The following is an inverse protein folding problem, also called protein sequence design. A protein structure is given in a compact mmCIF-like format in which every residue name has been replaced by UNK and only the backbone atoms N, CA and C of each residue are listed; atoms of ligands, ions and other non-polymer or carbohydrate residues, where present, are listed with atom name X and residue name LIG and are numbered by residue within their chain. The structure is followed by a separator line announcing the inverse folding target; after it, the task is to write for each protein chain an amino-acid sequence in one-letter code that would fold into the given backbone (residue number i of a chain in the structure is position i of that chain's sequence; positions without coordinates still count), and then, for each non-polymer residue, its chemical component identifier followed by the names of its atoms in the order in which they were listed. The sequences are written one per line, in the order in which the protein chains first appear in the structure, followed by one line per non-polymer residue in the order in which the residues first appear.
data_IF_740060491199
#
_entry.id   IF_740060491199
#
_cell.length_a   1.000
_cell.length_b   1.000
_cell.length_c   1.000
_cell.angle_alpha   90.00
_cell.angle_beta   90.00
_cell.angle_gamma   90.00
#
_symmetry.space_group_name_H-M   'P 1'
#
loop_
_entity.id
_entity.type
_entity.pdbx_description
1 polymer ?
#
# COMPACT_ATOMS: atom_id res chain seq x y z
N UNK A 1 -19.01 29.94 -62.46
CA UNK A 1 -19.31 28.91 -61.82
C UNK A 1 -18.01 29.05 -60.52
N UNK A 2 -18.36 29.56 -59.61
CA UNK A 2 -17.48 29.66 -58.74
C UNK A 2 -18.47 28.56 -57.14
N UNK A 3 -17.69 27.45 -56.87
CA UNK A 3 -18.03 26.69 -55.93
C UNK A 3 -17.59 27.33 -54.03
N UNK A 4 -18.46 27.51 -53.52
CA UNK A 4 -18.12 27.92 -52.33
C UNK A 4 -17.72 26.47 -51.33
N UNK A 5 -16.55 26.60 -51.09
CA UNK A 5 -15.57 25.63 -50.42
C UNK A 5 -16.26 26.60 -48.96
N UNK A 6 -16.90 25.65 -47.85
CA UNK A 6 -17.10 26.10 -46.28
C UNK A 6 -16.13 24.68 -45.84
N UNK A 7 -15.21 25.10 -44.95
CA UNK A 7 -14.00 24.09 -44.32
C UNK A 7 -15.33 23.56 -43.08
N UNK A 8 -15.76 22.54 -43.04
CA UNK A 8 -16.26 22.23 -41.62
C UNK A 8 -15.10 21.93 -40.52
N UNK A 9 -14.58 22.46 -39.93
CA UNK A 9 -14.10 22.34 -38.69
C UNK A 9 -14.68 20.56 -37.86
N UNK A 10 -14.31 19.57 -37.87
CA UNK A 10 -14.42 18.78 -37.01
C UNK A 10 -13.58 18.50 -36.06
N UNK A 11 -13.99 18.91 -35.27
CA UNK A 11 -13.63 18.78 -33.04
C UNK A 11 -13.68 17.43 -32.83
N UNK A 12 -12.64 16.66 -33.20
CA UNK A 12 -12.64 15.80 -32.26
C UNK A 12 -12.76 16.00 -30.61
N UNK A 13 -13.70 15.82 -30.31
CA UNK A 13 -13.72 15.84 -28.47
C UNK A 13 -13.63 14.41 -28.53
N UNK A 14 -12.37 13.63 -27.89
CA UNK A 14 -11.89 12.47 -27.38
C UNK A 14 -12.78 13.17 -26.07
N UNK A 15 -13.91 12.30 -25.44
CA UNK A 15 -14.33 12.09 -24.41
C UNK A 15 -13.26 11.27 -23.30
N UNK A 16 -12.44 11.79 -23.28
CA UNK A 16 -11.91 11.16 -21.73
C UNK A 16 -12.97 11.17 -20.69
N UNK A 17 -13.51 9.77 -20.34
CA UNK A 17 -14.40 9.23 -19.56
C UNK A 17 -13.40 8.75 -18.92
N UNK A 18 -13.66 10.21 -17.67
CA UNK A 18 -13.03 10.29 -16.08
C UNK A 18 -14.14 8.99 -15.53
N UNK A 19 -13.63 7.87 -15.95
CA UNK A 19 -14.14 6.91 -15.03
C UNK A 19 -13.90 7.65 -13.22
N UNK A 20 -15.14 7.82 -12.56
CA UNK A 20 -15.23 8.39 -11.25
C UNK A 20 -15.13 6.89 -10.75
N UNK A 21 -14.30 6.06 -10.61
CA UNK A 21 -14.34 4.99 -9.82
C UNK A 21 -14.30 5.44 -8.06
N UNK A 22 -15.22 5.06 -7.93
CA UNK A 22 -15.88 4.99 -6.20
C UNK A 22 -14.70 4.49 -5.16
N UNK A 23 -13.31 4.15 -5.91
CA UNK A 23 -12.42 3.83 -4.57
C UNK A 23 -13.43 2.58 -4.36
N UNK A 24 -13.42 2.06 -5.02
CA UNK A 24 -13.76 0.20 -4.88
C UNK A 24 -15.47 0.58 -3.82
N UNK A 25 -16.14 1.83 -3.67
CA UNK A 25 -17.30 1.81 -2.81
C UNK A 25 -16.60 2.74 -0.98
N UNK A 26 -15.49 2.91 -1.08
CA UNK A 26 -14.31 2.74 0.12
C UNK A 26 -14.21 4.89 0.56
N UNK A 27 -14.71 5.79 -0.12
CA UNK A 27 -14.47 7.16 0.27
C UNK A 27 -15.42 6.73 1.24
N UNK A 28 -14.86 7.69 2.26
CA UNK A 28 -15.88 7.89 3.64
C UNK A 28 -16.25 9.31 3.68
N UNK A 29 -17.78 9.45 4.19
CA UNK A 29 -18.25 10.69 4.51
C UNK A 29 -17.18 11.76 4.91
N UNK A 30 -16.66 12.73 3.87
CA UNK A 30 -15.07 13.99 5.02
C UNK A 30 -14.26 13.50 4.69
N UNK A 31 -13.93 12.57 3.81
CA UNK A 31 -12.76 12.45 3.37
C UNK A 31 -11.69 13.63 3.12
N UNK A 32 -10.63 13.68 3.53
CA UNK A 32 -9.32 14.83 3.02
C UNK A 32 -8.51 13.85 2.05
N UNK A 33 -8.30 14.14 0.84
CA UNK A 33 -7.01 13.83 0.39
C UNK A 33 -5.37 14.40 1.01
N UNK A 34 -4.71 13.20 1.41
CA UNK A 34 -3.22 13.96 2.15
C UNK A 34 -2.21 13.19 0.98
N UNK A 35 -0.83 13.98 1.20
CA UNK A 35 0.02 13.56 0.63
C UNK A 35 -0.07 13.23 -0.75
N UNK A 36 -1.01 13.86 -1.79
CA UNK A 36 -1.14 13.90 -3.51
C UNK A 36 0.13 14.52 -3.59
N UNK A 37 0.09 15.40 -3.42
CA UNK A 37 0.83 16.58 -4.63
C UNK A 37 2.89 16.02 -3.85
N UNK A 38 3.71 16.58 -4.57
CA UNK A 38 4.95 16.12 -4.71
C UNK A 38 5.84 14.97 -5.27
N UNK A 39 7.30 14.77 -5.48
CA UNK A 39 7.82 14.08 -6.39
C UNK A 39 7.73 12.73 -6.47
N UNK A 40 8.10 11.90 -7.59
CA UNK A 40 8.07 10.35 -7.37
C UNK A 40 9.69 10.44 -7.87
N UNK A 41 10.21 10.02 -6.69
CA UNK A 41 11.34 9.84 -6.45
C UNK A 41 12.06 8.29 -6.12
N UNK A 42 11.18 7.50 -6.16
CA UNK A 42 11.43 6.06 -6.25
C UNK A 42 11.32 5.37 -7.72
N UNK A 43 11.90 4.29 -8.17
CA UNK A 43 11.84 3.94 -9.47
C UNK A 43 10.94 3.41 -9.83
N UNK A 44 10.04 3.64 -10.99
CA UNK A 44 9.08 3.18 -11.72
C UNK A 44 8.76 2.51 -12.70
N UNK A 45 8.41 0.85 -12.81
CA UNK A 45 8.59 0.36 -13.91
C UNK A 45 7.43 -0.53 -14.14
N UNK A 46 7.83 -0.78 -16.00
CA UNK A 46 7.10 -1.80 -16.43
C UNK A 46 7.06 -3.03 -15.63
N UNK A 47 5.52 -3.89 -15.06
CA UNK A 47 5.67 -4.92 -14.77
C UNK A 47 5.50 -6.04 -16.34
N UNK A 48 5.21 -5.70 -17.12
CA UNK A 48 5.33 -6.25 -18.12
C UNK A 48 6.36 -7.00 -18.93
N UNK A 49 7.57 -6.14 -18.28
CA UNK A 49 8.73 -5.47 -19.27
C UNK A 49 10.07 -6.14 -18.35
N UNK A 50 9.89 -5.82 -16.68
CA UNK A 50 10.27 -5.92 -15.70
C UNK A 50 10.96 -7.73 -15.83
N UNK A 51 12.11 -8.08 -16.17
CA UNK A 51 12.18 -9.68 -15.90
C UNK A 51 12.84 -10.09 -14.20
N UNK A 52 12.79 -11.06 -13.95
CA UNK A 52 13.33 -11.72 -12.72
C UNK A 52 15.04 -11.29 -12.96
N UNK A 53 15.93 -11.41 -13.62
CA UNK A 53 16.86 -11.41 -13.37
C UNK A 53 17.70 -9.99 -13.86
N UNK A 54 16.67 -9.39 -14.31
CA UNK A 54 16.96 -7.64 -13.56
C UNK A 54 16.32 -7.33 -12.53
N UNK A 55 15.44 -8.33 -11.85
CA UNK A 55 14.96 -7.15 -10.49
C UNK A 55 15.83 -7.63 -9.75
N UNK A 56 16.08 -8.66 -9.73
CA UNK A 56 17.66 -9.47 -8.53
C UNK A 56 18.76 -8.54 -8.86
N UNK A 57 19.16 -8.00 -9.98
CA UNK A 57 20.69 -7.30 -10.10
C UNK A 57 20.15 -6.11 -9.93
N UNK A 58 19.25 -4.91 -10.31
CA UNK A 58 19.04 -3.80 -9.88
C UNK A 58 18.55 -3.34 -8.51
N UNK A 59 17.40 -4.52 -8.65
CA UNK A 59 16.55 -4.00 -7.15
C UNK A 59 16.31 -4.58 -5.89
N UNK A 60 16.45 -5.83 -6.18
CA UNK A 60 16.14 -7.17 -4.72
C UNK A 60 16.75 -6.71 -3.47
N UNK A 61 18.41 -6.29 -3.65
CA UNK A 61 19.06 -6.45 -2.73
C UNK A 61 20.32 -4.50 -2.25
N UNK A 62 19.16 -3.82 -3.32
CA UNK A 62 20.00 -2.55 -4.13
C UNK A 62 19.10 -1.31 -3.76
N UNK A 63 18.00 -1.41 -3.62
CA UNK A 63 17.09 -0.29 -3.78
C UNK A 63 15.57 -0.60 -4.35
N UNK A 64 14.36 0.49 -3.59
CA UNK A 64 13.26 0.36 -3.96
C UNK A 64 12.46 0.51 -5.21
N UNK A 65 11.62 0.01 -5.33
CA UNK A 65 10.96 0.10 -6.84
C UNK A 65 9.51 0.30 -6.91
N UNK A 66 9.07 1.06 -7.77
CA UNK A 66 7.48 1.02 -7.66
C UNK A 66 7.08 0.11 -9.42
N UNK A 67 6.24 -0.99 -9.17
CA UNK A 67 6.18 -1.79 -10.30
C UNK A 67 4.76 -1.52 -10.51
N UNK A 68 3.99 -1.25 -11.89
CA UNK A 68 2.63 -1.32 -12.45
C UNK A 68 2.99 -2.28 -13.70
N UNK A 69 0.97 -2.38 -14.04
CA UNK A 69 0.76 -2.90 -15.04
C UNK A 69 0.83 -4.52 -14.27
N UNK A 70 0.32 -4.22 -13.16
CA UNK A 70 0.20 -5.91 -12.47
C UNK A 70 -0.83 -6.68 -12.08
N UNK A 71 -1.71 -7.84 -12.75
CA UNK A 71 -3.05 -8.27 -12.69
C UNK A 71 -3.33 -8.80 -11.18
N UNK A 72 -4.40 -8.34 -10.93
CA UNK A 72 -5.15 -8.33 -9.39
C UNK A 72 -6.25 -7.90 -9.83
N UNK A 73 -7.05 -8.24 -11.16
CA UNK A 73 -8.28 -7.78 -11.34
C UNK A 73 -9.66 -8.43 -10.43
N UNK A 74 -9.57 -9.14 -10.06
CA UNK A 74 -10.40 -10.68 -9.80
C UNK A 74 -10.27 -10.28 -8.44
N UNK A 75 -9.22 -10.14 -7.46
CA UNK A 75 -8.63 -9.90 -6.33
C UNK A 75 -9.06 -8.35 -5.85
N UNK A 76 -9.29 -7.14 -6.90
CA UNK A 76 -9.60 -6.08 -6.83
C UNK A 76 -10.99 -6.04 -6.93
N UNK A 77 -11.98 -6.75 -7.27
CA UNK A 77 -12.94 -6.77 -7.06
C UNK A 77 -14.15 -7.32 -5.84
N UNK A 78 -13.34 -8.75 -5.72
CA UNK A 78 -13.40 -9.16 -4.17
C UNK A 78 -13.42 -8.04 -3.24
N UNK A 79 -12.45 -7.42 -3.15
CA UNK A 79 -11.97 -6.46 -2.25
C UNK A 79 -13.15 -4.81 -2.30
N UNK A 80 -14.10 -4.77 -3.31
CA UNK A 80 -15.36 -3.89 -3.44
C UNK A 80 -15.92 -4.05 -2.03
N UNK A 81 -16.17 -2.86 -1.22
CA UNK A 81 -16.57 -2.55 -0.04
C UNK A 81 -17.91 -3.14 -0.12
N UNK A 82 -19.17 -3.43 -0.96
CA UNK A 82 -20.07 -3.86 -0.55
C UNK A 82 -20.17 -5.39 -1.19
N UNK A 83 -19.13 -6.11 -1.45
CA UNK A 83 -18.77 -7.20 -1.89
C UNK A 83 -18.16 -7.67 -0.63
N UNK A 84 -17.04 -6.80 0.05
CA UNK A 84 -16.54 -7.33 1.53
C UNK A 84 -17.41 -7.33 2.24
N UNK A 85 -18.52 -6.17 2.58
CA UNK A 85 -19.79 -6.32 3.48
C UNK A 85 -20.51 -7.36 3.58
N UNK A 86 -20.68 -8.05 2.17
CA UNK A 86 -21.88 -9.14 2.13
C UNK A 86 -21.18 -10.50 2.82
N UNK A 87 -20.43 -10.43 2.26
CA UNK A 87 -19.17 -11.69 2.86
C UNK A 87 -18.71 -11.69 4.40
N UNK A 88 -18.03 -11.08 4.65
CA UNK A 88 -16.96 -10.28 6.14
C UNK A 88 -17.99 -9.71 7.08
N UNK A 89 -18.80 -9.55 7.25
CA UNK A 89 -19.31 -8.11 8.08
C UNK A 89 -19.55 -8.76 9.83
N UNK A 90 -20.01 -10.13 9.81
CA UNK A 90 -19.98 -10.91 11.08
C UNK A 90 -18.34 -11.24 11.37
N UNK A 91 -17.88 -11.28 10.63
CA UNK A 91 -16.13 -11.68 10.61
C UNK A 91 -15.56 -11.46 12.32
N UNK A 92 -15.44 -12.33 12.67
CA UNK A 92 -14.28 -11.57 13.98
C UNK A 92 -12.95 -11.51 13.80
N UNK A 93 -12.66 -9.85 13.73
CA UNK A 93 -11.26 -9.71 13.67
C UNK A 93 -10.58 -9.10 14.57
N UNK A 94 -9.06 -8.88 14.61
CA UNK A 94 -8.67 -8.19 15.13
C UNK A 94 -7.93 -6.92 14.84
N UNK A 95 -8.17 -5.50 15.68
CA UNK A 95 -7.69 -4.09 15.15
C UNK A 95 -6.46 -4.03 15.40
N UNK A 96 -5.51 -3.69 15.06
CA UNK A 96 -4.13 -3.10 15.50
C UNK A 96 -3.86 -1.62 15.29
N UNK A 97 -3.18 -0.94 16.30
CA UNK A 97 -2.88 0.26 16.42
C UNK A 97 -1.75 0.57 15.38
N UNK A 98 -1.88 2.37 15.08
CA UNK A 98 -0.84 2.24 13.63
C UNK A 98 0.49 2.74 14.05
N UNK A 99 0.71 2.94 15.41
CA UNK A 99 2.19 3.34 15.80
C UNK A 99 3.18 1.89 15.43
N UNK A 100 4.24 2.66 15.46
CA UNK A 100 5.66 1.52 14.83
C UNK A 100 5.63 0.44 15.29
N UNK A 101 4.80 0.06 16.64
CA UNK A 101 4.85 -1.29 17.31
C UNK A 101 3.58 -2.02 17.41
N UNK A 102 2.69 -1.58 16.95
CA UNK A 102 0.44 -2.26 17.06
C UNK A 102 0.73 -2.93 18.09
N UNK A 103 1.20 -2.34 19.70
CA UNK A 103 1.04 -3.03 20.72
C UNK A 103 -0.72 -3.26 21.11
N UNK A 104 -1.76 -2.54 20.41
CA UNK A 104 -3.03 -2.84 20.82
C UNK A 104 -3.30 -3.88 20.13
N UNK A 105 -4.05 -4.90 20.83
CA UNK A 105 -4.75 -5.35 19.59
C UNK A 105 -6.68 -5.67 20.33
N UNK A 106 -7.11 -5.16 19.57
CA UNK A 106 -8.81 -4.86 19.95
C UNK A 106 -9.48 -5.53 19.14
N UNK A 107 -10.05 -6.73 20.01
CA UNK A 107 -11.45 -7.62 19.12
C UNK A 107 -12.99 -6.92 18.84
N UNK A 108 -13.03 -7.40 17.28
CA UNK A 108 -14.42 -6.63 16.86
C UNK A 108 -14.76 -7.55 15.94
N UNK A 109 -15.53 -7.43 14.82
CA UNK A 109 -16.40 -7.67 13.69
C UNK A 109 -15.86 -6.96 12.42
N UNK A 110 -15.54 -7.39 11.33
CA UNK A 110 -15.23 -6.74 10.45
C UNK A 110 -16.57 -5.64 9.88
N UNK A 111 -17.49 -5.59 10.12
CA UNK A 111 -18.52 -5.20 9.98
C UNK A 111 -18.62 -3.72 11.24
N UNK A 112 -18.62 -3.66 12.10
CA UNK A 112 -18.15 -2.57 13.51
C UNK A 112 -16.75 -2.80 13.05
N UNK A 113 -15.96 -2.72 12.55
CA UNK A 113 -14.44 -1.95 12.02
C UNK A 113 -15.21 -1.12 10.92
N UNK A 114 -15.74 -1.19 9.72
CA UNK A 114 -15.88 -0.65 9.08
C UNK A 114 -16.94 0.71 9.29
N UNK A 115 -17.77 0.71 10.53
CA UNK A 115 -18.96 1.26 10.28
C UNK A 115 -18.48 2.44 11.68
N UNK A 116 -17.63 1.81 12.95
CA UNK A 116 -17.58 2.32 14.02
C UNK A 116 -16.25 3.02 13.95
N UNK A 117 -14.94 2.28 13.54
CA UNK A 117 -13.85 2.56 13.50
C UNK A 117 -13.13 2.69 12.67
N UNK A 118 -13.14 2.25 11.18
CA UNK A 118 -12.81 2.76 9.82
C UNK A 118 -13.40 4.46 9.89
N UNK A 119 -12.45 5.34 9.90
CA UNK A 119 -12.36 6.87 9.72
C UNK A 119 -11.21 8.05 9.61
N UNK A 120 -11.36 8.72 8.56
CA UNK A 120 -10.45 9.93 8.53
C UNK A 120 -9.06 10.00 10.12
N UNK A 121 -8.01 10.25 9.98
CA UNK A 121 -7.05 10.35 10.48
C UNK A 121 -7.02 11.73 11.05
N UNK A 122 -7.17 12.31 12.20
CA UNK A 122 -7.41 13.82 12.65
C UNK A 122 -5.16 13.99 13.08
N UNK A 123 -5.33 15.08 12.38
CA UNK A 123 -4.05 15.48 12.76
C UNK A 123 -3.25 15.19 14.18
N UNK A 124 -3.96 15.69 15.62
CA UNK A 124 -4.17 15.84 16.91
C UNK A 124 -4.42 14.28 17.17
N UNK A 125 -4.53 13.58 16.54
CA UNK A 125 -4.52 11.73 16.78
C UNK A 125 -3.44 10.73 16.83
N UNK A 126 -2.98 10.51 18.00
CA UNK A 126 -1.51 9.66 17.98
C UNK A 126 -1.85 8.40 17.16
N UNK A 127 -1.01 7.68 16.90
CA UNK A 127 -0.69 6.71 16.17
C UNK A 127 -0.73 5.13 17.04
N UNK A 128 -0.94 5.32 18.13
CA UNK A 128 -1.27 4.59 18.59
C UNK A 128 -2.67 4.50 19.66
N UNK A 129 -3.56 5.58 19.31
CA UNK A 129 -4.85 5.83 18.86
C UNK A 129 -5.65 5.66 18.14
N UNK A 130 -5.00 5.55 16.94
CA UNK A 130 -5.32 4.72 15.73
C UNK A 130 -5.41 3.44 15.00
N UNK A 131 -6.51 2.92 15.21
CA UNK A 131 -6.93 1.77 14.90
C UNK A 131 -7.28 1.07 13.69
N UNK A 132 -6.79 0.57 13.26
CA UNK A 132 -6.75 0.05 12.08
C UNK A 132 -6.48 -1.89 11.55
N UNK A 133 -7.09 -2.04 10.16
CA UNK A 133 -7.61 -3.67 10.26
C UNK A 133 -6.03 -3.89 9.13
N UNK A 134 -4.70 -4.20 9.95
CA UNK A 134 -3.52 -4.68 9.19
C UNK A 134 -2.63 -5.23 9.91
N UNK A 135 -1.53 -6.11 9.61
CA UNK A 135 -0.38 -6.55 10.43
C UNK A 135 -0.76 -8.04 10.93
N UNK A 136 -0.64 -8.52 11.48
CA UNK A 136 -1.14 -10.37 12.30
C UNK A 136 -2.38 -10.49 12.21
N UNK A 137 -2.71 -11.05 10.93
CA UNK A 137 -4.18 -11.34 10.56
C UNK A 137 -4.61 -12.99 10.87
N UNK A 138 -5.32 -13.69 10.95
CA UNK A 138 -6.12 -14.56 10.60
C UNK A 138 -5.65 -15.30 9.77
N UNK A 139 -4.32 -15.86 9.29
CA UNK A 139 -4.14 -16.59 8.15
C UNK A 139 -5.74 -17.55 7.40
N UNK A 140 -5.89 -18.21 8.58
CA UNK A 140 -7.23 -19.20 8.45
C UNK A 140 -8.82 -18.24 7.98
N UNK A 141 -9.22 -17.66 8.70
CA UNK A 141 -9.90 -16.97 8.58
C UNK A 141 -10.07 -15.90 7.28
N UNK A 142 -9.15 -15.65 6.54
CA UNK A 142 -8.96 -14.55 5.23
C UNK A 142 -8.55 -15.91 4.30
N UNK A 143 -8.07 -17.15 4.57
CA UNK A 143 -7.74 -17.53 3.15
C UNK A 143 -8.47 -17.97 1.95
N UNK A 144 -10.05 -17.69 2.26
CA UNK A 144 -10.50 -17.72 1.07
C UNK A 144 -10.11 -16.90 0.03
N UNK A 145 -9.95 -15.06 0.43
CA UNK A 145 -9.92 -13.96 0.19
C UNK A 145 -8.08 -13.99 -0.21
N UNK A 146 -7.67 -14.94 0.73
CA UNK A 146 -5.90 -14.74 -0.01
C UNK A 146 -5.68 -15.50 -1.04
N UNK A 147 -6.17 -16.65 -1.15
CA UNK A 147 -6.09 -17.64 -2.65
C UNK A 147 -6.57 -16.92 -3.82
N UNK A 148 -7.10 -15.62 -3.75
CA UNK A 148 -8.13 -14.95 -5.11
C UNK A 148 -6.44 -14.26 -5.15
N UNK A 149 -5.73 -13.84 -4.11
CA UNK A 149 -4.70 -13.04 -4.83
C UNK A 149 -3.20 -13.51 -5.59
N UNK A 150 -3.26 -12.56 -6.88
CA UNK A 150 -1.70 -13.48 -7.31
C UNK A 150 -0.78 -12.60 -6.50
N UNK A 151 0.16 -13.27 -6.40
CA UNK A 151 1.59 -12.97 -5.53
C UNK A 151 2.50 -12.18 -7.08
N UNK A 152 3.10 -11.21 -6.47
CA UNK A 152 4.09 -10.93 -7.33
C UNK A 152 5.14 -11.80 -8.01
N UNK A 153 4.85 -11.51 -9.65
CA UNK A 153 5.88 -12.43 -9.91
C UNK A 153 7.51 -12.42 -9.81
N UNK A 154 7.57 -11.29 -8.98
CA UNK A 154 9.31 -11.39 -8.85
C UNK A 154 9.54 -12.03 -7.11
N UNK A 155 10.87 -12.69 -7.40
CA UNK A 155 11.00 -13.27 -6.05
C UNK A 155 12.05 -13.10 -5.45
N UNK A 156 12.80 -13.26 -4.84
CA UNK A 156 14.19 -13.18 -3.66
C UNK A 156 14.69 -14.76 -2.90
N UNK A 157 15.72 -15.38 -4.05
CA UNK A 157 16.00 -16.27 -3.31
C UNK A 157 16.22 -16.99 -1.43
N UNK A 158 15.56 -17.86 -1.50
CA UNK A 158 15.54 -18.50 0.04
C UNK A 158 14.56 -17.92 0.41
N UNK A 159 13.53 -16.96 0.22
CA UNK A 159 12.54 -16.39 0.66
C UNK A 159 11.19 -17.24 0.88
N UNK A 160 10.17 -17.17 1.14
CA UNK A 160 8.57 -17.59 1.05
C UNK A 160 7.77 -16.42 1.51
N UNK A 161 6.80 -16.41 0.61
CA UNK A 161 5.76 -15.44 1.06
C UNK A 161 4.51 -15.42 1.84
N UNK A 162 4.56 -14.22 2.71
CA UNK A 162 3.70 -14.49 4.07
C UNK A 162 2.16 -12.92 3.89
N UNK A 163 1.48 -13.74 3.64
CA UNK A 163 0.05 -12.52 3.28
C UNK A 163 0.04 -12.02 4.25
N UNK A 164 -0.90 -10.32 4.08
CA UNK A 164 -1.35 -9.56 4.98
C UNK A 164 -2.44 -9.05 4.46
N UNK A 165 -3.93 -8.60 4.30
CA UNK A 165 -4.78 -8.08 4.10
C UNK A 165 -5.04 -6.75 4.83
N UNK A 166 -5.27 -5.45 4.32
CA UNK A 166 -5.55 -4.67 5.61
C UNK A 166 -6.40 -3.36 4.63
N UNK A 167 -7.27 -3.02 5.36
CA UNK A 167 -8.09 -1.95 5.32
C UNK A 167 -8.17 -0.50 6.02
N UNK A 168 -7.62 0.97 5.87
CA UNK A 168 -7.18 1.98 6.70
C UNK A 168 -8.01 3.20 5.84
N UNK A 169 -8.53 4.12 7.32
CA UNK A 169 -8.77 5.38 6.40
C UNK A 169 -7.76 6.43 6.29
N UNK A 170 -8.31 7.16 5.29
CA UNK A 170 -7.30 8.48 4.69
C UNK A 170 -6.50 9.21 6.17
N UNK A 171 -5.14 9.52 5.97
CA UNK A 171 -4.11 10.39 6.38
C UNK A 171 -3.71 9.26 7.52
N UNK A 172 -4.24 7.52 7.84
CA UNK A 172 -3.46 6.87 8.77
C UNK A 172 -2.39 6.33 7.80
N UNK A 173 -1.51 6.04 8.75
CA UNK A 173 -0.21 4.77 8.13
C UNK A 173 0.36 4.48 8.99
N UNK A 174 1.78 3.85 8.68
CA UNK A 174 2.42 3.44 9.42
C UNK A 174 3.95 4.43 9.79
N UNK A 175 4.28 4.68 10.84
CA UNK A 175 5.55 5.51 10.54
C UNK A 175 7.38 4.73 10.38
N UNK A 176 7.95 5.41 10.27
CA UNK A 176 9.09 4.68 9.69
C UNK A 176 9.46 3.56 10.80
N UNK A 177 9.56 2.40 10.04
CA UNK A 177 9.68 0.67 10.62
C UNK A 177 10.75 0.01 9.55
N UNK A 178 11.19 -0.49 9.87
CA UNK A 178 12.18 -1.59 8.79
C UNK A 178 11.95 -3.22 9.24
N UNK A 179 11.91 -4.06 8.59
CA UNK A 179 11.81 -5.63 8.91
C UNK A 179 12.85 -6.12 7.43
N UNK A 180 12.58 -7.56 6.91
CA UNK A 180 12.67 -8.31 5.93
C UNK A 180 12.30 -7.76 4.59
N UNK A 181 12.72 -8.35 3.67
CA UNK A 181 12.34 -7.47 2.32
C UNK A 181 11.01 -7.81 2.15
N UNK A 182 10.04 -6.94 1.14
CA UNK A 182 8.51 -7.18 0.82
C UNK A 182 8.23 -6.28 -0.29
N UNK A 183 7.04 -6.94 -0.73
CA UNK A 183 6.26 -6.27 -1.79
C UNK A 183 4.88 -5.61 -0.85
N UNK A 184 4.22 -4.73 -1.33
CA UNK A 184 2.59 -4.30 -1.03
C UNK A 184 2.44 -3.28 -2.19
N UNK A 185 0.98 -3.86 -2.67
CA UNK A 185 0.08 -3.69 -3.39
C UNK A 185 -0.97 -2.63 -3.07
N UNK A 186 -1.67 -1.86 -3.58
CA UNK A 186 -2.67 -0.80 -3.67
C UNK A 186 -3.70 -1.32 -4.64
N UNK A 187 -4.67 -1.48 -3.72
CA UNK A 187 -5.97 -2.72 -4.48
C UNK A 187 -7.25 -1.60 -5.09
N UNK A 188 -7.18 -0.79 -3.95
CA UNK A 188 -8.46 0.64 -3.74
C UNK A 188 -7.70 1.33 -3.21
N UNK A 189 -7.81 2.77 -3.68
CA UNK A 189 -7.27 3.85 -2.87
C UNK A 189 -5.61 4.69 -3.18
N UNK A 190 -5.05 5.30 -2.35
CA UNK A 190 -3.75 5.43 -3.25
C UNK A 190 -2.96 5.55 -1.55
N UNK A 191 -1.77 5.38 -1.32
CA UNK A 191 -1.00 5.34 -0.29
C UNK A 191 0.92 5.77 -0.98
N UNK A 192 0.91 7.55 -0.19
CA UNK A 192 2.68 7.82 0.00
C UNK A 192 3.53 6.73 0.72
N UNK A 193 4.46 6.57 0.04
CA UNK A 193 5.47 5.77 0.42
C UNK A 193 6.76 6.69 0.82
N UNK A 194 6.88 6.70 2.09
CA UNK A 194 8.56 7.25 2.24
C UNK A 194 9.76 6.26 2.48
N UNK A 195 10.88 6.24 2.01
CA UNK A 195 11.75 5.18 2.19
C UNK A 195 13.13 5.56 2.11
N UNK A 196 14.29 5.07 2.96
CA UNK A 196 15.37 5.44 3.35
C UNK A 196 16.71 4.12 3.77
N UNK A 197 17.77 4.04 3.08
CA UNK A 197 18.56 3.16 3.12
C UNK A 197 18.86 2.84 4.65
N UNK A 198 19.34 1.99 5.58
CA UNK A 198 19.08 1.33 6.79
C UNK A 198 20.26 2.48 7.43
N UNK A 199 21.41 2.74 6.76
CA UNK A 199 22.30 3.57 7.37
C UNK A 199 22.12 4.94 7.63
N UNK A 200 20.76 5.30 7.07
CA UNK A 200 20.56 6.55 7.09
C UNK A 200 18.97 6.97 8.27
N UNK A 201 18.62 6.55 9.06
CA UNK A 201 18.02 6.39 10.17
C UNK A 201 17.11 7.65 9.76
N UNK A 202 15.45 7.81 9.32
CA UNK A 202 15.24 9.32 9.46
C UNK A 202 14.73 9.30 10.95
N UNK A 203 14.71 10.82 10.56
CA UNK A 203 14.48 11.38 12.05
C UNK A 203 12.61 11.32 12.18
N UNK A 204 12.10 10.66 13.09
CA UNK A 204 10.43 10.72 13.32
C UNK A 204 10.87 10.04 14.74
N UNK A 205 9.34 10.52 15.71
CA UNK A 205 9.43 9.75 17.00
C UNK A 205 7.91 8.70 16.73
N UNK A 206 8.52 7.50 17.35
CA UNK A 206 7.64 6.27 17.19
C UNK A 206 5.90 6.11 17.50
N UNK A 207 5.83 7.02 18.37
CA UNK A 207 4.45 7.20 18.95
C UNK A 207 3.71 8.51 18.02
N UNK A 208 4.26 9.02 17.45
CA UNK A 208 3.60 10.20 16.40
C UNK A 208 2.85 9.32 15.46
N UNK A 209 1.82 10.10 14.78
CA UNK A 209 1.20 9.16 13.02
C UNK A 209 2.10 9.59 12.26
N UNK A 210 2.05 8.88 11.15
CA UNK A 210 2.79 9.22 9.24
C UNK A 210 2.06 10.77 8.95
N UNK A 211 0.74 11.09 9.97
CA UNK A 211 0.07 12.34 9.17
C UNK A 211 1.06 13.23 10.10
N UNK A 212 1.31 13.51 11.53
CA UNK A 212 1.74 14.38 11.89
C UNK A 212 3.26 15.08 11.76
N UNK A 213 3.91 13.55 11.51
CA UNK A 213 5.19 13.22 10.88
C UNK A 213 5.29 14.38 9.22
N UNK A 214 4.35 14.05 8.43
CA UNK A 214 4.11 14.43 6.86
C UNK A 214 4.10 15.75 6.85
N UNK A 215 3.30 16.68 7.97
CA UNK A 215 3.00 17.99 7.87
C UNK A 215 4.02 18.77 8.98
N UNK A 216 4.20 18.06 10.39
CA UNK A 216 4.97 19.14 11.18
C UNK A 216 6.61 18.62 11.00
N UNK A 217 6.95 18.07 10.18
CA UNK A 217 8.36 17.28 10.23
C UNK A 217 9.17 17.15 8.48
N UNK A 218 8.70 16.58 7.90
CA UNK A 218 8.52 16.31 6.56
C UNK A 218 8.90 17.60 6.02
N UNK A 219 8.35 19.08 5.95
CA UNK A 219 8.39 20.04 5.64
C UNK A 219 9.89 20.90 5.95
N UNK A 220 10.56 20.93 7.24
CA UNK A 220 11.62 21.11 7.47
C UNK A 220 12.61 20.36 6.82
N UNK A 221 12.90 19.38 6.54
CA UNK A 221 13.70 17.79 5.88
C UNK A 221 14.90 19.00 5.23
N UNK A 222 15.75 19.09 4.80
CA UNK A 222 17.11 19.47 4.25
C UNK A 222 16.76 18.47 2.98
N UNK A 223 17.16 19.10 1.60
CA UNK A 223 16.84 18.35 0.55
C UNK A 223 17.77 16.70 0.83
N UNK A 224 18.73 16.56 1.43
CA UNK A 224 19.37 15.22 1.39
C UNK A 224 19.16 14.35 2.14
N UNK A 225 18.27 14.80 3.59
CA UNK A 225 17.47 14.15 4.56
C UNK A 225 16.10 13.81 3.66
N UNK A 226 15.22 14.22 2.94
CA UNK A 226 14.23 13.72 2.24
C UNK A 226 14.58 12.48 1.86
N UNK A 227 13.38 11.21 2.37
CA UNK A 227 13.27 10.08 1.78
C UNK A 227 13.40 10.19 0.50
N UNK A 228 13.35 8.52 -0.26
CA UNK A 228 12.99 8.34 -1.55
C UNK A 228 11.09 8.31 -1.15
N UNK A 229 10.43 9.30 -1.96
CA UNK A 229 8.91 8.98 -2.05
C UNK A 229 8.28 9.09 -3.15
N UNK A 230 6.75 8.47 -3.65
CA UNK A 230 6.22 8.32 -3.92
C UNK A 230 4.73 7.85 -3.64
N UNK A 231 3.77 8.64 -4.59
CA UNK A 231 2.24 8.26 -4.27
C UNK A 231 2.25 7.02 -5.21
N UNK A 232 1.84 5.51 -4.50
CA UNK A 232 0.91 4.59 -4.69
C UNK A 232 -0.02 4.79 -5.49
N UNK A 233 -0.92 4.29 -6.68
CA UNK A 233 -1.89 4.24 -7.03
C UNK A 233 -2.41 2.76 -6.98
N UNK A 234 -3.86 2.90 -7.23
CA UNK A 234 -4.47 0.94 -7.27
C UNK A 234 -3.88 0.39 -8.72
N UNK A 235 -3.20 -0.93 -8.40
CA UNK A 235 -2.38 -1.30 -9.32
C UNK A 235 -1.16 -1.49 -9.35
N UNK A 236 -0.16 -0.95 -8.69
CA UNK A 236 0.93 -0.85 -8.10
C UNK A 236 1.30 -1.65 -7.29
N UNK A 237 2.37 -1.47 -7.13
CA UNK A 237 3.21 -2.86 -6.57
C UNK A 237 4.28 -1.99 -5.93
N UNK A 238 4.66 -1.80 -4.77
CA UNK A 238 6.39 -1.28 -4.24
C UNK A 238 7.06 -2.47 -3.71
N UNK A 239 8.11 -3.16 -4.15
CA UNK A 239 9.33 -3.67 -3.48
C UNK A 239 10.48 -2.98 -2.87
N UNK A 240 10.29 -3.17 -1.44
CA UNK A 240 11.65 -2.47 -0.64
C UNK A 240 12.54 -4.23 -0.47
N UNK A 241 13.76 -3.69 -0.13
CA UNK A 241 14.79 -4.94 -0.02
C UNK A 241 14.82 -4.68 1.62
N UNK A 242 15.29 -5.85 1.99
CA UNK A 242 15.77 -6.23 3.40
C UNK A 242 15.91 -5.06 4.01
N UNK A 243 15.79 -4.25 5.20
CA UNK A 243 16.29 -3.79 6.06
C UNK A 243 16.06 -1.79 5.44
N UNK A 244 15.12 -1.78 4.46
CA UNK A 244 14.90 -0.56 4.09
C UNK A 244 14.36 0.15 5.40
N UNK A 245 14.39 1.53 5.81
CA UNK A 245 13.18 2.14 6.54
C UNK A 245 12.25 2.74 5.50
N UNK A 246 10.84 2.21 6.24
CA UNK A 246 10.09 2.66 5.20
C UNK A 246 8.59 3.43 6.11
N UNK A 247 7.90 4.44 6.17
CA UNK A 247 6.81 5.01 6.52
C UNK A 247 5.63 4.97 5.63
N UNK A 248 4.36 4.79 5.82
CA UNK A 248 3.38 4.46 4.79
C UNK A 248 2.40 5.87 5.36
N UNK A 249 1.61 6.68 4.47
CA UNK A 249 0.50 7.70 4.59
C UNK A 249 -0.61 7.05 3.39
N UNK A 250 -1.62 6.55 4.13
CA UNK A 250 -2.72 6.46 3.48
C UNK A 250 -3.66 7.72 2.88
N UNK A 251 -3.16 7.67 1.35
CA UNK A 251 -3.30 9.28 1.08
C UNK A 251 -5.39 9.50 0.62
N UNK A 252 -5.88 8.16 0.71
CA UNK A 252 -7.54 7.77 0.33
C UNK A 252 -7.78 6.66 1.67
N UNK A 253 -8.56 6.57 1.81
CA UNK A 253 -9.12 5.63 2.59
C UNK A 253 -8.25 4.14 1.70
N UNK A 254 -7.72 3.36 2.15
CA UNK A 254 -7.20 2.22 1.14
C UNK A 254 -7.42 1.56 1.24
N UNK A 255 -7.24 0.23 0.33
CA UNK A 255 -7.65 -1.65 0.62
C UNK A 255 -5.92 -2.11 -0.24
N UNK A 256 -5.13 -2.52 0.63
CA UNK A 256 -3.94 -2.81 0.14
C UNK A 256 -3.29 -4.66 0.91
N UNK A 257 -2.63 -4.79 0.43
CA UNK A 257 -1.96 -6.28 0.75
C UNK A 257 -0.73 -6.24 0.66
N UNK A 258 -0.18 -6.62 1.79
CA UNK A 258 1.46 -7.25 1.76
C UNK A 258 2.20 -8.44 1.87
N UNK A 259 3.16 -8.64 0.92
CA UNK A 259 3.63 -9.68 0.55
C UNK A 259 4.90 -9.60 1.40
N UNK A 260 5.14 -10.23 2.36
CA UNK A 260 6.05 -10.24 3.78
C UNK A 260 7.36 -11.37 2.76
N UNK A 261 8.56 -11.07 2.80
CA UNK A 261 8.98 -12.15 2.24
C UNK A 261 10.20 -12.86 3.81
N UNK A 262 9.80 -13.71 4.23
CA UNK A 262 10.59 -14.84 5.44
C UNK A 262 11.33 -15.63 5.11
N UNK A 263 12.53 -15.27 5.43
CA UNK A 263 13.75 -16.51 4.96
C UNK A 263 12.78 -17.81 5.43
N UNK A 264 13.39 -18.90 3.70
CA UNK A 264 13.05 -20.29 3.65
C UNK A 264 13.71 -21.32 5.00
N UNK A 265 12.89 -21.97 5.44
CA UNK A 265 13.36 -23.02 6.52
C UNK A 265 14.50 -23.73 5.57
N UNK A 266 15.57 -23.92 6.60
CA UNK A 266 17.00 -24.23 5.83
C UNK A 266 16.84 -26.08 5.72
N UNK A 267 16.45 -26.89 4.43
CA UNK A 267 16.08 -28.01 4.83
C UNK A 267 17.37 -28.84 5.40
N UNK A 268 17.81 -29.01 6.45
CA UNK A 268 18.39 -30.32 6.87
C UNK A 268 18.51 -31.35 5.91
N UNK A 269 19.26 -31.42 4.86
CA UNK A 269 19.38 -33.14 4.34
C UNK A 269 19.51 -33.22 5.75
N UNK A 270 18.98 -34.38 6.30
CA UNK A 270 19.54 -35.38 7.25
C UNK A 270 20.36 -36.42 6.48
N UNK A 271 21.87 -36.16 6.73
CA UNK A 271 22.87 -37.26 6.43
C UNK A 271 22.12 -38.60 6.42
N UNK A 272 21.82 -39.41 5.61
CA UNK A 272 21.93 -40.77 6.01
C UNK A 272 22.77 -40.94 5.94
N UNK A 273 23.35 -41.55 7.56
CA UNK A 273 24.24 -42.59 7.61
C UNK A 273 23.96 -43.68 8.78
#
# INVERSE_FOLDING_TARGET
MTKVFVLLGLSCFVFLTFSNENNGGWQLPGEERFGFDGPCTIDRVDGDKLSQDEFLLEYAYTKPVIIYNVENSNFKKLCEKNEMLKEWSDAEVVLNSANTYSYSRVPSTFGDYIEKHLKPQNLSTLGNETLYLFGDIDQSLWKPLLDAYKLPLWTVPNHDPALSFGIAGSGTGVPFHFHGPGFAEIIHGSKRWFLKPFNERPYFNPDKSSLDWYFNEYPKLKSHERPLECLMKPNEIIYFPDKWWHATLNSETSVFISTFLSPSPKVTKKSEL
#
